data_IF_971032882549
#
_entry.id   IF_971032882549
#
_cell.length_a   1.000
_cell.length_b   1.000
_cell.length_c   1.000
_cell.angle_alpha   90.00
_cell.angle_beta   90.00
_cell.angle_gamma   90.00
#
_symmetry.space_group_name_H-M   'P 1'
#
loop_
_entity.id
_entity.type
_entity.pdbx_description
1 polymer ?
#
# COMPACT_ATOMS: atom_id res chain seq x y z
N UNK A 1 -13.78 -23.77 18.01
CA UNK A 1 -12.49 -23.84 17.33
C UNK A 1 -11.14 -23.58 18.35
N UNK A 2 -10.31 -24.03 19.11
CA UNK A 2 -9.54 -23.57 19.91
C UNK A 2 -8.57 -23.13 19.06
N UNK A 3 -8.17 -21.37 19.01
CA UNK A 3 -7.16 -20.47 18.39
C UNK A 3 -6.10 -21.11 19.41
N UNK A 4 -5.00 -21.80 18.56
CA UNK A 4 -3.60 -22.22 19.51
C UNK A 4 -3.11 -20.67 19.62
N UNK A 5 -2.44 -20.71 20.58
CA UNK A 5 -1.99 -19.66 21.22
C UNK A 5 -1.02 -18.88 20.43
N UNK A 6 -1.14 -18.02 20.24
CA UNK A 6 -0.35 -16.98 18.79
C UNK A 6 1.14 -16.99 19.34
N UNK A 7 2.40 -17.86 19.22
CA UNK A 7 3.21 -17.81 19.46
C UNK A 7 4.22 -16.22 19.78
N UNK A 8 4.57 -15.53 20.76
CA UNK A 8 5.05 -14.23 20.58
C UNK A 8 6.72 -14.36 20.15
N UNK A 9 6.45 -13.98 18.75
CA UNK A 9 8.12 -13.97 18.31
C UNK A 9 8.68 -13.27 18.34
N UNK A 10 8.51 -12.37 18.87
CA UNK A 10 9.96 -11.38 18.91
C UNK A 10 10.11 -11.74 20.58
N UNK A 11 9.61 -12.35 21.80
CA UNK A 11 10.30 -12.84 23.00
C UNK A 11 11.64 -13.10 22.95
N UNK A 12 12.51 -12.92 23.52
CA UNK A 12 13.80 -13.41 23.59
C UNK A 12 13.83 -14.38 24.66
N UNK A 13 14.54 -15.13 24.30
CA UNK A 13 15.03 -16.72 25.48
C UNK A 13 15.47 -16.14 26.72
N UNK A 14 16.02 -14.92 26.66
CA UNK A 14 17.13 -13.88 28.05
C UNK A 14 16.71 -12.50 27.84
N UNK A 15 15.78 -11.98 28.40
CA UNK A 15 16.04 -10.37 28.16
C UNK A 15 14.28 -9.80 27.93
N UNK A 16 14.70 -8.41 28.07
CA UNK A 16 13.96 -7.11 27.69
C UNK A 16 13.24 -7.39 26.33
N UNK A 17 11.87 -7.66 26.21
CA UNK A 17 11.13 -7.18 24.78
C UNK A 17 12.18 -6.13 23.62
N UNK A 18 12.34 -6.53 23.01
CA UNK A 18 12.97 -5.51 22.14
C UNK A 18 12.24 -4.32 21.37
N UNK A 19 13.07 -3.58 20.81
CA UNK A 19 12.64 -2.07 20.59
C UNK A 19 12.61 -1.39 19.54
N UNK A 20 11.48 -1.68 18.87
CA UNK A 20 11.72 -1.38 17.11
C UNK A 20 11.32 -0.58 17.09
N UNK A 21 12.18 0.69 16.30
CA UNK A 21 11.67 1.82 15.49
C UNK A 21 11.70 1.82 14.18
N UNK A 22 10.58 2.45 14.11
CA UNK A 22 10.27 2.33 12.50
C UNK A 22 10.20 3.79 11.78
N UNK A 23 11.18 4.51 11.08
CA UNK A 23 11.49 5.77 10.49
C UNK A 23 10.78 6.04 9.11
N UNK A 24 10.06 7.35 8.70
CA UNK A 24 9.39 7.48 8.27
C UNK A 24 8.98 9.05 7.59
N UNK A 25 8.55 9.76 6.69
CA UNK A 25 8.53 11.00 6.92
C UNK A 25 7.85 11.54 7.20
N UNK A 26 6.33 11.55 7.64
CA UNK A 26 5.21 12.12 7.63
C UNK A 26 4.33 10.90 8.68
N UNK A 27 3.15 10.90 9.03
CA UNK A 27 2.17 10.08 9.55
C UNK A 27 1.04 10.70 8.86
N UNK A 28 1.06 10.98 7.60
CA UNK A 28 -0.23 11.73 6.61
C UNK A 28 -1.22 10.95 6.13
N UNK A 29 -2.13 10.87 5.65
CA UNK A 29 -2.94 9.80 5.10
C UNK A 29 -2.78 8.96 3.59
N UNK A 30 -2.01 8.07 3.96
CA UNK A 30 -1.30 6.58 3.10
C UNK A 30 -1.03 5.19 2.91
N UNK A 31 -0.42 4.28 2.30
CA UNK A 31 0.13 2.98 2.37
C UNK A 31 1.14 2.89 3.33
N UNK A 32 1.84 3.47 3.25
CA UNK A 32 3.24 3.87 3.92
C UNK A 32 2.86 3.63 5.20
N UNK A 33 1.83 5.09 5.58
CA UNK A 33 1.48 5.16 7.24
C UNK A 33 0.62 4.10 7.85
N UNK A 34 -0.16 3.61 7.17
CA UNK A 34 -0.76 2.58 7.41
C UNK A 34 -0.77 1.56 7.88
N UNK A 35 0.58 1.58 7.21
CA UNK A 35 1.48 -0.07 6.82
C UNK A 35 2.36 0.21 8.58
N UNK A 36 2.70 1.37 8.50
CA UNK A 36 3.67 1.63 10.14
C UNK A 36 2.78 1.49 10.92
N UNK A 37 1.90 1.50 11.08
CA UNK A 37 0.55 1.35 12.37
C UNK A 37 0.12 0.15 12.38
N UNK A 38 0.13 -0.56 11.50
CA UNK A 38 -0.20 -2.20 11.01
C UNK A 38 1.06 -2.80 11.57
N UNK A 39 2.33 -2.49 11.07
CA UNK A 39 3.48 -3.32 11.50
C UNK A 39 3.71 -2.58 13.10
N UNK A 40 3.28 -1.47 13.72
CA UNK A 40 3.67 -1.13 15.50
C UNK A 40 2.39 -1.93 15.89
N UNK A 41 1.43 -2.12 15.81
CA UNK A 41 0.72 -3.09 16.66
C UNK A 41 0.95 -4.73 16.66
N UNK A 42 1.15 -5.23 15.36
CA UNK A 42 1.77 -6.51 15.25
C UNK A 42 3.21 -6.69 16.15
N UNK A 43 3.83 -5.58 15.84
CA UNK A 43 5.56 -5.46 17.55
C UNK A 43 4.74 -5.88 18.47
N UNK A 44 3.81 -5.00 18.97
CA UNK A 44 3.08 -5.53 20.51
C UNK A 44 2.74 -6.27 20.80
N UNK A 45 2.27 -7.53 19.36
CA UNK A 45 1.19 -8.27 20.06
C UNK A 45 2.47 -9.39 19.73
N UNK A 46 3.42 -9.69 19.08
CA UNK A 46 4.29 -10.19 18.97
C UNK A 46 5.74 -10.26 20.02
N UNK A 47 5.47 -9.24 21.29
CA UNK A 47 5.94 -9.07 22.54
C UNK A 47 7.56 -7.85 22.41
N UNK A 48 7.22 -6.92 21.35
CA UNK A 48 8.70 -5.95 21.66
C UNK A 48 7.83 -4.88 21.70
N UNK A 49 8.52 -3.75 21.60
CA UNK A 49 8.21 -2.31 21.77
C UNK A 49 8.25 -1.24 20.75
N UNK A 50 7.12 -1.00 20.35
CA UNK A 50 7.27 0.16 18.50
C UNK A 50 7.52 1.17 19.28
N UNK A 51 7.95 1.95 18.64
CA UNK A 51 8.71 3.21 18.69
C UNK A 51 8.67 4.18 17.27
N UNK A 52 7.81 4.95 16.73
CA UNK A 52 7.41 5.52 15.22
C UNK A 52 8.31 6.81 15.22
N UNK A 53 9.41 7.31 14.53
CA UNK A 53 10.15 8.76 14.39
C UNK A 53 9.62 9.65 13.16
N UNK A 54 8.56 10.47 12.99
CA UNK A 54 8.31 11.00 11.74
C UNK A 54 8.08 12.69 11.97
N UNK A 55 8.07 13.67 11.02
CA UNK A 55 7.56 14.59 11.39
C UNK A 55 6.12 14.99 11.58
N UNK A 56 5.30 14.20 12.31
CA UNK A 56 4.06 14.29 12.58
C UNK A 56 2.63 14.08 11.51
N UNK A 57 1.11 13.96 11.95
CA UNK A 57 0.45 14.38 11.16
C UNK A 57 -0.48 13.56 12.00
N UNK A 58 -1.86 13.59 10.91
CA UNK A 58 -2.94 13.03 11.95
C UNK A 58 -3.39 11.21 12.27
N UNK A 59 -2.22 10.78 11.18
CA UNK A 59 -2.21 9.40 11.85
C UNK A 59 -1.18 9.30 13.16
N UNK A 60 -0.64 10.14 13.75
CA UNK A 60 -0.36 9.49 15.07
C UNK A 60 -1.44 9.62 16.15
N UNK A 61 -2.49 9.90 16.34
CA UNK A 61 -3.76 9.55 17.14
C UNK A 61 -3.79 7.72 16.86
N UNK A 62 -3.48 7.13 15.62
CA UNK A 62 -4.06 5.81 15.96
C UNK A 62 -2.71 5.00 16.65
N UNK A 63 -1.04 5.50 16.78
CA UNK A 63 -0.23 5.15 17.27
C UNK A 63 -0.53 5.44 19.07
N UNK A 64 -0.78 6.55 19.03
CA UNK A 64 -1.41 6.50 20.64
C UNK A 64 -2.25 5.41 21.25
N UNK A 65 -3.08 4.93 20.41
CA UNK A 65 -4.57 4.34 20.39
C UNK A 65 -3.67 2.69 20.89
N UNK A 66 -3.18 2.85 20.27
CA UNK A 66 -2.17 1.13 20.47
C UNK A 66 -1.16 1.42 21.08
N UNK A 67 -0.91 2.39 21.98
CA UNK A 67 0.36 2.51 23.22
C UNK A 67 1.81 2.42 22.41
N UNK A 68 1.87 3.10 21.10
CA UNK A 68 3.20 2.79 20.11
C UNK A 68 3.64 3.81 20.83
N UNK A 69 5.07 4.49 20.90
CA UNK A 69 5.67 5.82 21.59
C UNK A 69 5.97 6.13 20.00
N UNK A 70 5.69 7.84 19.74
CA UNK A 70 5.66 8.53 18.39
C UNK A 70 6.98 9.77 18.87
N UNK A 71 7.62 10.12 18.39
CA UNK A 71 9.05 10.81 18.41
C UNK A 71 8.48 11.92 17.24
N UNK A 72 8.29 13.23 17.48
CA UNK A 72 8.52 14.33 16.32
C UNK A 72 9.84 14.45 15.90
N UNK A 73 10.27 14.11 15.25
CA UNK A 73 11.43 14.70 14.07
C UNK A 73 11.79 14.71 12.73
N UNK A 74 11.91 15.79 12.24
CA UNK A 74 12.10 16.20 11.02
C UNK A 74 12.65 15.46 9.97
N UNK A 75 13.20 14.34 10.00
CA UNK A 75 13.76 13.30 8.97
C UNK A 75 14.00 13.02 7.83
N UNK A 76 13.05 14.13 7.60
CA UNK A 76 12.97 13.97 5.48
C UNK A 76 12.93 15.33 4.92
N UNK A 77 13.99 16.56 5.96
CA UNK A 77 14.28 17.31 5.69
C UNK A 77 15.21 17.04 4.29
N UNK A 78 14.76 18.06 2.84
CA UNK A 78 15.37 17.93 1.88
C UNK A 78 16.82 18.86 1.65
N UNK A 79 16.95 19.80 3.21
CA UNK A 79 17.57 20.44 3.35
C UNK A 79 19.14 19.70 3.71
N UNK A 80 20.66 19.51 2.93
CA UNK A 80 21.47 18.14 3.76
C UNK A 80 22.38 19.02 4.73
N UNK A 81 22.43 20.24 4.44
CA UNK A 81 22.80 21.31 5.96
C UNK A 81 22.51 20.95 7.57
N UNK A 82 21.13 20.14 7.15
CA UNK A 82 20.69 20.17 8.18
C UNK A 82 20.55 18.72 9.15
N UNK A 83 21.08 17.56 8.10
CA UNK A 83 21.09 16.02 8.19
C UNK A 83 22.11 16.03 9.78
N UNK A 84 23.51 16.40 9.69
CA UNK A 84 24.06 16.07 10.73
C UNK A 84 23.17 16.63 12.24
N UNK A 85 22.63 17.81 12.62
CA UNK A 85 22.08 18.07 13.82
C UNK A 85 20.64 17.04 13.42
N UNK A 86 20.04 16.54 12.60
CA UNK A 86 18.68 15.76 12.73
C UNK A 86 19.35 14.77 13.05
N UNK A 87 20.47 14.13 12.53
CA UNK A 87 21.32 12.90 12.74
C UNK A 87 21.67 12.76 14.24
N UNK A 88 22.19 13.80 15.02
CA UNK A 88 22.53 13.95 16.63
C UNK A 88 21.04 13.85 17.50
N UNK A 89 19.97 14.15 17.17
CA UNK A 89 18.82 14.06 18.02
C UNK A 89 18.19 12.65 17.53
N UNK A 90 18.75 11.87 16.33
CA UNK A 90 17.82 10.89 16.48
C UNK A 90 19.17 9.65 16.71
N UNK A 91 20.14 9.51 17.06
CA UNK A 91 20.91 9.17 18.24
C UNK A 91 20.80 9.07 19.25
N UNK A 92 20.72 10.90 20.02
CA UNK A 92 19.97 10.63 21.43
C UNK A 92 18.40 9.80 21.41
N UNK A 93 17.59 9.82 20.60
CA UNK A 93 16.23 8.88 21.00
C UNK A 93 16.56 7.52 20.59
N UNK A 94 17.65 7.34 19.81
CA UNK A 94 17.72 5.91 19.54
C UNK A 94 18.24 5.39 20.55
N UNK A 95 19.53 5.85 21.29
CA UNK A 95 19.94 5.56 22.95
C UNK A 95 19.41 5.62 23.57
N UNK A 96 18.27 6.46 23.70
CA UNK A 96 16.87 6.79 25.20
C UNK A 96 15.91 5.61 25.27
N UNK A 97 15.84 5.11 23.91
CA UNK A 97 14.95 4.02 23.52
C UNK A 97 15.22 2.43 23.96
N UNK A 98 16.68 2.39 23.96
CA UNK A 98 17.31 1.23 23.97
C UNK A 98 16.95 0.46 22.38
N UNK A 99 17.31 1.21 21.43
CA UNK A 99 16.80 0.82 20.32
C UNK A 99 17.32 -0.63 19.89
N UNK A 100 17.25 -1.75 19.45
CA UNK A 100 18.06 -2.91 18.94
C UNK A 100 17.45 -2.87 18.01
N UNK A 101 16.40 -2.68 17.02
CA UNK A 101 16.39 -2.56 15.46
C UNK A 101 15.80 -0.94 14.70
N UNK A 102 15.78 -0.31 13.73
CA UNK A 102 15.91 0.90 13.13
C UNK A 102 14.94 0.01 11.56
N UNK A 103 13.59 0.34 11.51
CA UNK A 103 13.42 -0.22 10.55
C UNK A 103 12.63 1.37 9.12
N UNK A 104 13.31 1.59 8.27
CA UNK A 104 13.56 2.62 7.39
C UNK A 104 12.51 2.43 6.54
N UNK A 105 11.92 3.28 6.28
CA UNK A 105 10.64 3.64 5.08
C UNK A 105 10.64 3.88 3.87
N UNK A 106 11.72 5.20 3.88
CA UNK A 106 12.00 6.32 2.37
C UNK A 106 13.35 6.55 2.26
N UNK A 107 13.62 7.05 1.36
CA UNK A 107 14.69 7.33 1.18
C UNK A 107 15.46 7.95 1.91
N UNK A 108 14.70 9.81 2.10
CA UNK A 108 15.80 10.43 2.34
C UNK A 108 15.68 10.29 4.01
N UNK A 109 14.71 9.97 4.98
CA UNK A 109 15.16 9.00 6.11
C UNK A 109 16.47 8.26 6.18
N UNK A 110 16.64 7.04 5.22
CA UNK A 110 17.85 6.43 4.74
C UNK A 110 18.82 7.14 5.20
N UNK A 111 19.20 8.42 4.66
CA UNK A 111 20.52 9.16 4.58
C UNK A 111 20.60 9.60 5.89
N UNK A 112 19.74 9.79 6.75
CA UNK A 112 20.25 10.31 8.21
C UNK A 112 19.91 9.13 9.29
N UNK A 113 19.05 8.19 8.81
CA UNK A 113 18.93 6.62 9.90
C UNK A 113 20.51 5.73 10.03
N UNK A 114 20.52 5.66 8.44
CA UNK A 114 21.36 4.44 8.66
C UNK A 114 22.94 4.64 8.93
N UNK A 115 23.50 6.27 9.14
CA UNK A 115 24.68 6.52 9.67
C UNK A 115 24.17 6.53 11.30
N UNK A 116 23.01 6.93 11.67
CA UNK A 116 22.78 6.97 13.37
C UNK A 116 22.73 5.83 13.53
N UNK A 117 22.20 4.63 12.97
CA UNK A 117 21.92 3.32 13.49
C UNK A 117 23.73 2.54 13.76
N UNK A 118 24.26 2.87 12.28
CA UNK A 118 25.51 2.68 12.32
C UNK A 118 26.05 2.64 13.61
N UNK A 119 26.38 3.91 13.93
CA UNK A 119 27.07 4.65 14.44
C UNK A 119 26.81 4.03 16.49
N UNK A 120 25.69 3.39 16.59
CA UNK A 120 25.08 2.59 18.10
C UNK A 120 25.31 1.34 17.99
N UNK A 121 25.62 0.35 16.74
CA UNK A 121 25.56 -0.62 16.28
C UNK A 121 24.47 -1.51 16.68
N UNK A 122 22.94 -0.58 15.70
CA UNK A 122 21.50 -1.22 15.58
C UNK A 122 21.25 -1.36 14.56
N UNK A 123 21.04 -2.92 14.19
CA UNK A 123 20.61 -3.61 13.22
C UNK A 123 19.64 -2.39 12.35
N UNK A 124 19.96 -2.35 10.47
CA UNK A 124 18.55 -2.22 10.34
C UNK A 124 17.78 -2.95 9.10
N UNK A 125 16.48 -2.50 9.37
CA UNK A 125 15.80 -3.00 7.99
C UNK A 125 15.11 -1.83 7.47
N UNK A 126 14.84 -1.94 5.71
CA UNK A 126 14.76 -1.01 5.06
C UNK A 126 13.54 -1.40 4.31
N UNK A 127 12.16 -1.10 4.05
CA UNK A 127 11.53 -1.52 3.21
C UNK A 127 10.87 -0.07 1.70
N UNK A 128 10.70 -1.06 0.64
CA UNK A 128 10.90 -0.19 -0.63
C UNK A 128 9.66 0.05 -1.07
N UNK A 129 8.88 1.09 -1.31
CA UNK A 129 7.78 1.41 -1.54
C UNK A 129 7.16 1.83 -2.84
N UNK A 130 8.23 1.75 -3.69
CA UNK A 130 7.67 2.68 -4.67
C UNK A 130 9.13 2.32 -5.81
N UNK A 131 8.54 2.99 -6.75
CA UNK A 131 9.79 2.18 -8.25
C UNK A 131 11.42 2.88 -8.08
N UNK A 132 11.67 2.15 -8.23
CA UNK A 132 13.48 2.77 -7.58
C UNK A 132 13.30 2.98 -9.82
N UNK A 133 12.94 4.49 -10.00
CA UNK A 133 13.81 4.64 -11.30
C UNK A 133 15.17 5.28 -11.43
N UNK A 134 16.01 5.01 -12.22
CA UNK A 134 17.26 5.58 -12.42
C UNK A 134 17.77 6.01 -13.59
N UNK A 135 17.21 7.55 -13.61
CA UNK A 135 17.13 8.27 -15.13
C UNK A 135 18.68 8.72 -15.11
N UNK A 136 19.46 8.69 -13.70
CA UNK A 136 20.55 9.62 -13.66
C UNK A 136 21.60 8.71 -12.55
N UNK A 137 22.96 8.59 -12.78
CA UNK A 137 23.91 8.09 -11.61
C UNK A 137 24.02 8.59 -10.76
N UNK A 138 23.25 10.06 -10.07
CA UNK A 138 23.07 10.82 -9.44
C UNK A 138 21.82 10.00 -8.29
N UNK A 139 21.09 9.70 -9.13
CA UNK A 139 19.21 9.41 -8.32
C UNK A 139 19.93 7.79 -8.06
N UNK A 140 20.61 7.32 -8.93
CA UNK A 140 21.17 5.65 -8.42
C UNK A 140 21.88 5.43 -7.33
N UNK A 141 23.07 6.58 -7.18
CA UNK A 141 23.34 6.85 -6.07
C UNK A 141 22.47 7.09 -4.81
N UNK A 142 21.94 7.58 -4.86
CA UNK A 142 20.54 8.26 -3.54
C UNK A 142 19.82 7.25 -3.37
N UNK A 143 19.56 6.08 -4.32
CA UNK A 143 18.34 5.15 -4.32
C UNK A 143 19.28 3.80 -3.11
N UNK A 144 20.49 3.89 -3.61
CA UNK A 144 21.37 3.03 -3.18
C UNK A 144 21.46 3.04 -1.31
N UNK A 145 21.32 4.37 -1.39
CA UNK A 145 21.20 4.03 0.13
C UNK A 145 20.05 3.28 1.45
N UNK A 146 19.19 3.24 0.45
CA UNK A 146 17.81 2.64 1.01
C UNK A 146 18.46 1.04 1.16
N UNK A 147 19.11 0.64 0.14
CA UNK A 147 19.59 -0.88 -0.30
C UNK A 147 20.70 -0.92 0.92
N UNK A 148 21.68 -0.19 1.74
CA UNK A 148 22.74 -0.39 2.52
C UNK A 148 22.14 -1.27 3.92
N UNK A 149 20.88 -1.16 4.12
CA UNK A 149 20.49 -1.88 5.73
C UNK A 149 20.38 -3.52 5.62
N UNK A 150 20.63 -3.92 6.78
CA UNK A 150 21.23 -5.24 6.68
C UNK A 150 20.13 -6.02 6.25
N UNK A 151 18.90 -6.24 5.93
CA UNK A 151 17.62 -6.51 5.21
C UNK A 151 17.11 -5.68 4.31
N UNK A 152 16.29 -6.03 3.33
CA UNK A 152 15.70 -4.60 2.31
C UNK A 152 14.53 -5.70 2.36
N UNK A 153 13.18 -5.40 2.23
CA UNK A 153 11.70 -5.60 1.57
C UNK A 153 11.62 -4.92 0.97
N UNK A 154 11.44 -5.64 0.27
CA UNK A 154 10.61 -5.44 -1.23
C UNK A 154 8.87 -5.50 -1.03
N UNK A 155 8.20 -4.53 -1.52
CA UNK A 155 6.58 -4.89 -1.04
C UNK A 155 5.95 -5.75 -2.22
N UNK A 156 6.41 -6.02 -3.18
CA UNK A 156 6.28 -6.80 -4.54
C UNK A 156 6.77 -7.66 -5.64
N UNK A 157 7.23 -8.79 -6.12
CA UNK A 157 8.07 -9.11 -6.56
C UNK A 157 8.35 -8.13 -8.22
N UNK A 158 7.33 -7.33 -8.55
CA UNK A 158 7.94 -6.37 -9.36
C UNK A 158 8.89 -5.49 -8.92
N UNK A 159 8.75 -5.15 -7.31
CA UNK A 159 9.59 -3.87 -6.85
C UNK A 159 10.72 -4.83 -7.01
N UNK A 160 11.02 -5.74 -6.61
CA UNK A 160 12.50 -6.59 -6.23
C UNK A 160 13.16 -7.01 -7.62
N UNK A 161 12.47 -7.56 -8.48
CA UNK A 161 12.91 -7.44 -9.90
C UNK A 161 13.52 -5.80 -10.45
N UNK A 162 12.51 -4.67 -10.38
CA UNK A 162 13.25 -3.03 -10.47
C UNK A 162 14.56 -3.06 -9.39
N UNK A 163 14.56 -3.47 -8.26
CA UNK A 163 16.28 -3.65 -7.66
C UNK A 163 17.41 -4.27 -8.09
N UNK A 164 17.14 -5.53 -8.36
CA UNK A 164 17.59 -6.52 -8.76
C UNK A 164 18.43 -5.89 -10.22
N UNK A 165 17.74 -5.54 -11.09
CA UNK A 165 18.20 -5.31 -12.63
C UNK A 165 18.89 -4.12 -12.53
N UNK A 166 18.97 -3.43 -11.48
CA UNK A 166 19.54 -2.15 -11.19
C UNK A 166 20.84 -2.19 -10.40
N UNK A 167 21.01 -3.17 -9.21
CA UNK A 167 21.76 -2.95 -8.00
C UNK A 167 21.88 -4.26 -7.74
N UNK A 168 23.21 -4.87 -7.69
CA UNK A 168 23.90 -6.60 -8.16
C UNK A 168 24.55 -6.19 -6.47
N UNK A 169 24.59 -7.80 -5.62
CA UNK A 169 24.62 -7.53 -4.57
C UNK A 169 23.83 -7.80 -3.50
N UNK A 170 22.60 -7.42 -4.02
CA UNK A 170 21.17 -6.80 -2.80
C UNK A 170 20.48 -8.16 -2.09
N UNK A 171 20.31 -9.04 -3.35
CA UNK A 171 19.66 -10.61 -3.63
C UNK A 171 19.68 -11.18 -2.60
N UNK A 172 20.71 -11.89 -1.66
CA UNK A 172 20.87 -12.41 -0.60
C UNK A 172 20.26 -11.54 0.37
N UNK A 173 19.77 -10.17 0.75
CA UNK A 173 19.48 -9.50 1.95
C UNK A 173 18.24 -8.83 1.46
N UNK A 174 17.16 -9.51 0.32
CA UNK A 174 16.08 -9.20 -0.27
C UNK A 174 15.11 -9.81 -0.37
N UNK A 175 14.07 -9.95 0.48
CA UNK A 175 12.92 -10.27 0.22
C UNK A 175 11.73 -9.83 0.15
N UNK A 176 10.84 -10.72 -0.54
CA UNK A 176 9.17 -9.74 -1.20
C UNK A 176 8.42 -10.14 0.34
N UNK A 177 7.70 -8.82 0.88
CA UNK A 177 6.89 -9.01 1.71
C UNK A 177 5.18 -8.30 0.88
N UNK A 178 4.87 -8.84 0.35
CA UNK A 178 3.79 -7.95 -0.25
C UNK A 178 2.74 -7.17 0.83
N UNK A 179 2.27 -6.18 -0.03
CA UNK A 179 1.38 -5.16 1.13
C UNK A 179 0.16 -5.89 1.23
N UNK A 180 -0.38 -5.64 3.12
CA UNK A 180 -2.05 -6.76 3.10
C UNK A 180 -2.70 -5.44 2.78
N UNK A 181 -4.13 -6.26 3.18
CA UNK A 181 -5.18 -5.85 3.23
C UNK A 181 -6.02 -6.24 4.59
N UNK A 182 -6.56 -4.82 5.14
CA UNK A 182 -6.96 -5.27 6.62
C UNK A 182 -8.69 -6.18 5.94
N UNK A 183 -8.85 -7.34 6.24
CA UNK A 183 -9.57 -8.03 5.87
C UNK A 183 -11.04 -7.68 6.73
N UNK A 184 -11.17 -7.71 8.09
CA UNK A 184 -11.98 -7.24 9.09
C UNK A 184 -12.56 -5.70 8.29
N UNK A 185 -12.10 -4.88 8.29
CA UNK A 185 -12.26 -3.66 7.85
C UNK A 185 -13.06 -3.86 6.50
N UNK A 186 -12.14 -4.29 5.06
CA UNK A 186 -13.07 -4.85 4.11
C UNK A 186 -13.47 -6.45 3.94
N UNK A 187 -14.20 -6.34 4.78
CA UNK A 187 -15.42 -7.28 4.79
C UNK A 187 -16.95 -6.79 4.44
N UNK A 188 -17.55 -7.47 3.38
CA UNK A 188 -18.73 -7.47 2.65
C UNK A 188 -19.56 -7.61 4.12
N UNK A 189 -19.54 -8.49 4.96
CA UNK A 189 -20.67 -8.71 6.11
C UNK A 189 -20.52 -7.53 6.88
N UNK A 190 -19.34 -6.72 6.98
CA UNK A 190 -19.70 -5.74 7.90
C UNK A 190 -20.13 -4.52 7.47
N UNK A 191 -20.40 -4.83 6.43
CA UNK A 191 -20.89 -3.38 5.75
C UNK A 191 -22.59 -3.38 5.89
N UNK A 192 -23.10 -2.89 6.72
CA UNK A 192 -24.89 -2.41 6.97
C UNK A 192 -25.63 -2.04 5.86
N UNK A 193 -26.63 -2.03 5.36
CA UNK A 193 -27.65 -1.64 4.11
C UNK A 193 -27.73 0.00 4.98
N UNK A 194 -27.38 0.37 5.85
CA UNK A 194 -27.49 2.07 6.12
C UNK A 194 -26.63 2.78 5.23
N UNK A 195 -25.64 1.98 5.53
CA UNK A 195 -23.77 3.07 4.90
C UNK A 195 -24.44 2.98 3.53
N UNK A 196 -24.71 1.78 2.92
CA UNK A 196 -24.66 1.74 1.52
C UNK A 196 -25.38 2.78 1.14
N UNK A 197 -26.89 2.86 1.35
CA UNK A 197 -28.23 3.74 1.18
C UNK A 197 -27.47 5.14 1.40
N UNK A 198 -26.79 5.36 2.51
CA UNK A 198 -26.06 6.71 2.62
C UNK A 198 -25.01 6.90 1.98
N UNK A 199 -23.99 6.43 1.00
CA UNK A 199 -23.26 6.21 0.30
C UNK A 199 -24.28 6.32 -1.50
N UNK A 200 -24.97 5.82 -1.50
CA UNK A 200 -25.81 6.04 -2.86
C UNK A 200 -26.49 6.96 -2.81
N UNK A 201 -27.31 7.41 -1.85
CA UNK A 201 -28.21 8.80 -1.61
C UNK A 201 -27.08 9.92 -1.79
N UNK A 202 -26.60 10.23 -1.31
CA UNK A 202 -25.24 11.48 -0.98
C UNK A 202 -24.35 11.33 -2.53
N UNK A 203 -24.56 10.24 -2.92
CA UNK A 203 -24.03 10.85 -4.47
C UNK A 203 -25.05 10.68 -5.40
N UNK A 204 -26.19 10.45 -5.46
CA UNK A 204 -27.21 10.48 -6.03
C UNK A 204 -27.70 9.42 -7.19
N UNK A 205 -26.92 8.29 -7.02
CA UNK A 205 -26.97 6.99 -8.03
C UNK A 205 -27.80 6.13 -8.39
N UNK A 206 -28.30 6.50 -9.81
CA UNK A 206 -29.49 5.68 -10.42
C UNK A 206 -29.55 4.48 -9.94
N UNK A 207 -30.92 3.86 -9.43
CA UNK A 207 -31.23 2.64 -9.40
C UNK A 207 -31.23 1.87 -10.54
N UNK A 208 -30.68 0.43 -10.40
CA UNK A 208 -30.60 -0.22 -11.37
C UNK A 208 -29.92 -0.19 -12.45
N UNK A 209 -28.62 0.63 -12.07
CA UNK A 209 -27.75 0.94 -13.16
C UNK A 209 -26.20 0.14 -12.80
N UNK A 210 -25.35 -0.39 -13.45
CA UNK A 210 -24.23 -0.73 -13.06
C UNK A 210 -23.10 0.27 -12.79
N UNK A 211 -22.40 0.02 -11.45
CA UNK A 211 -21.53 1.03 -11.30
C UNK A 211 -20.24 0.57 -11.57
N UNK A 212 -19.31 1.21 -12.36
CA UNK A 212 -18.12 1.36 -12.49
C UNK A 212 -17.27 2.32 -11.39
N UNK A 213 -16.56 1.79 -10.60
CA UNK A 213 -15.57 2.52 -10.09
C UNK A 213 -14.05 2.46 -9.95
N UNK A 214 -13.47 3.72 -10.25
CA UNK A 214 -11.99 3.73 -9.98
C UNK A 214 -12.20 4.77 -8.56
N UNK A 215 -11.37 4.01 -7.67
CA UNK A 215 -10.65 4.29 -6.34
C UNK A 215 -9.38 5.15 -6.32
N UNK A 216 -9.18 6.51 -7.18
CA UNK A 216 -7.67 6.94 -7.37
C UNK A 216 -8.00 8.47 -7.51
N UNK A 217 -7.07 9.27 -6.80
CA UNK A 217 -6.62 10.70 -6.69
C UNK A 217 -6.36 11.19 -8.56
N UNK A 218 -6.99 12.19 -8.70
CA UNK A 218 -6.87 12.64 -10.65
C UNK A 218 -5.61 12.80 -10.59
N UNK A 219 -4.68 11.91 -11.94
CA UNK A 219 -3.16 11.90 -11.43
C UNK A 219 -3.17 11.45 -13.13
N UNK A 220 -2.41 12.09 -13.87
CA UNK A 220 -1.95 11.44 -15.33
C UNK A 220 -1.72 10.09 -15.43
N UNK A 221 -1.05 9.65 -14.71
CA UNK A 221 -0.61 8.16 -14.33
C UNK A 221 -1.85 6.99 -13.94
N UNK A 222 -2.16 7.40 -13.09
CA UNK A 222 -3.91 6.67 -12.62
C UNK A 222 -4.65 6.17 -13.64
N UNK A 223 -5.07 7.09 -15.11
CA UNK A 223 -5.65 6.17 -16.18
C UNK A 223 -7.12 7.08 -16.46
N UNK A 224 -7.29 7.70 -15.71
CA UNK A 224 -8.83 8.51 -15.72
C UNK A 224 -8.77 8.55 -17.00
N UNK A 225 -7.63 8.99 -18.25
CA UNK A 225 -8.83 9.72 -19.25
C UNK A 225 -8.74 8.42 -20.03
N UNK A 226 -7.89 7.12 -19.98
CA UNK A 226 -7.86 5.61 -21.02
C UNK A 226 -8.91 5.35 -20.72
N UNK A 227 -9.54 5.38 -19.03
CA UNK A 227 -11.09 5.07 -18.70
C UNK A 227 -12.35 5.11 -19.17
N UNK A 228 -11.88 6.66 -19.35
CA UNK A 228 -13.24 7.42 -20.34
C UNK A 228 -13.42 6.66 -21.75
N UNK A 229 -12.07 6.37 -22.48
CA UNK A 229 -11.87 6.12 -23.51
C UNK A 229 -12.20 4.69 -24.09
N UNK A 230 -12.03 3.99 -22.86
CA UNK A 230 -12.44 2.76 -23.05
C UNK A 230 -14.13 2.44 -22.37
N UNK A 231 -14.86 3.83 -21.57
CA UNK A 231 -16.48 4.11 -21.38
C UNK A 231 -16.98 4.26 -22.54
N UNK A 232 -16.29 5.35 -23.50
CA UNK A 232 -17.02 5.83 -24.36
C UNK A 232 -16.91 4.51 -25.63
N UNK A 233 -16.15 3.39 -25.63
CA UNK A 233 -16.39 2.16 -26.69
C UNK A 233 -17.77 0.89 -26.24
N UNK A 234 -18.23 1.34 -24.43
CA UNK A 234 -18.98 0.50 -24.03
C UNK A 234 -20.57 1.13 -23.97
N UNK A 235 -20.65 2.62 -24.64
CA UNK A 235 -21.31 3.43 -24.28
C UNK A 235 -23.58 3.27 -24.55
N UNK A 236 -23.29 2.41 -25.49
CA UNK A 236 -24.52 1.14 -25.92
C UNK A 236 -25.21 0.73 -24.51
N UNK A 237 -24.71 0.64 -23.33
CA UNK A 237 -25.12 -0.44 -22.20
C UNK A 237 -25.13 1.07 -21.02
N UNK A 238 -26.51 1.10 -20.06
CA UNK A 238 -26.13 1.35 -19.12
C UNK A 238 -24.66 1.26 -18.11
N UNK A 239 -24.47 2.39 -17.68
CA UNK A 239 -23.50 2.16 -16.46
C UNK A 239 -23.37 4.19 -15.94
N UNK A 240 -23.02 3.91 -14.95
CA UNK A 240 -22.68 5.11 -14.31
C UNK A 240 -20.88 4.78 -13.43
N UNK A 241 -20.32 5.17 -13.56
CA UNK A 241 -18.43 5.36 -13.50
C UNK A 241 -18.38 6.80 -12.33
N UNK A 242 -18.11 6.00 -11.48
CA UNK A 242 -17.50 7.15 -10.04
C UNK A 242 -16.59 6.27 -10.09
N UNK A 243 -15.50 7.86 -9.99
CA UNK A 243 -13.72 8.06 -9.92
C UNK A 243 -13.63 8.55 -8.43
N UNK A 244 -13.52 7.73 -7.19
CA UNK A 244 -13.82 8.19 -5.97
C UNK A 244 -12.33 9.05 -5.51
N UNK A 245 -12.05 10.44 -5.48
CA UNK A 245 -11.04 11.17 -4.98
C UNK A 245 -10.19 11.21 -5.82
N UNK A 246 -11.08 11.45 -7.18
CA UNK A 246 -10.58 12.19 -8.30
C UNK A 246 -10.98 13.45 -8.12
N UNK A 247 -12.36 13.78 -7.57
CA UNK A 247 -12.09 15.46 -7.26
C UNK A 247 -11.10 15.87 -6.28
N UNK A 248 -10.25 15.79 -5.50
CA UNK A 248 -9.33 16.15 -4.66
C UNK A 248 -7.69 16.75 -5.86
N UNK A 249 -7.86 16.00 -7.34
CA UNK A 249 -6.96 16.71 -7.86
C UNK A 249 -6.62 17.63 -8.25
N UNK A 250 -6.00 17.94 -9.10
CA UNK A 250 -5.60 19.86 -9.16
C UNK A 250 -7.12 19.88 -10.15
N UNK A 251 -7.09 20.82 -9.93
CA UNK A 251 -7.88 21.60 -10.89
C UNK A 251 -8.05 21.84 -12.48
N UNK A 252 -6.86 22.12 -13.03
CA UNK A 252 -6.97 21.84 -13.86
C UNK A 252 -6.82 20.85 -15.03
N UNK A 253 -6.58 19.53 -14.40
CA UNK A 253 -6.76 18.51 -14.56
C UNK A 253 -8.07 17.80 -14.27
N UNK A 254 -8.94 18.11 -13.17
CA UNK A 254 -10.01 17.72 -12.79
C UNK A 254 -11.20 17.83 -13.95
N UNK A 255 -10.98 19.44 -14.47
CA UNK A 255 -11.70 20.63 -15.47
C UNK A 255 -11.46 19.84 -17.12
N UNK A 256 -10.16 19.19 -17.05
CA UNK A 256 -9.72 18.43 -18.61
C UNK A 256 -10.56 17.32 -18.68
N UNK A 257 -10.84 16.14 -17.33
CA UNK A 257 -11.15 15.18 -17.81
C UNK A 257 -12.85 15.12 -18.11
N UNK A 258 -12.96 16.26 -17.21
CA UNK A 258 -15.20 16.63 -17.32
C UNK A 258 -15.08 16.71 -18.76
N UNK A 259 -13.99 17.87 -19.65
CA UNK A 259 -14.53 18.45 -21.06
C UNK A 259 -14.36 17.01 -21.56
N UNK A 260 -13.36 16.21 -21.53
CA UNK A 260 -12.84 15.14 -22.52
C UNK A 260 -14.02 13.98 -22.53
N UNK A 261 -14.79 13.69 -21.08
CA UNK A 261 -15.54 12.91 -21.03
C UNK A 261 -16.84 13.34 -22.04
N UNK A 262 -17.17 14.55 -21.93
CA UNK A 262 -18.27 15.19 -22.68
C UNK A 262 -17.58 15.31 -24.16
N UNK A 263 -16.73 15.41 -24.84
CA UNK A 263 -16.19 15.21 -25.98
C UNK A 263 -16.69 13.72 -26.34
N UNK A 264 -16.39 12.91 -25.70
CA UNK A 264 -15.99 11.07 -25.74
C UNK A 264 -18.01 10.79 -25.90
N UNK A 265 -19.17 11.84 -25.38
CA UNK A 265 -20.51 11.55 -25.45
C UNK A 265 -20.65 10.92 -23.97
N UNK A 266 -20.13 11.16 -22.92
CA UNK A 266 -19.98 10.88 -21.91
C UNK A 266 -20.80 11.31 -20.66
N UNK A 267 -21.30 12.09 -20.83
CA UNK A 267 -22.07 13.16 -20.14
C UNK A 267 -23.60 12.63 -19.36
N UNK A 268 -23.52 12.89 -18.17
CA UNK A 268 -24.45 12.69 -16.94
C UNK A 268 -23.21 10.76 -16.31
N UNK A 269 -22.66 10.25 -17.32
CA UNK A 269 -22.06 8.79 -16.95
C UNK A 269 -21.00 8.72 -16.22
N UNK A 270 -20.65 9.77 -15.96
CA UNK A 270 -19.66 9.97 -14.73
C UNK A 270 -19.96 10.63 -13.67
N UNK A 271 -19.16 10.50 -12.50
CA UNK A 271 -18.80 11.52 -11.69
C UNK A 271 -16.84 11.36 -10.83
N UNK A 272 -16.79 12.64 -10.30
CA UNK A 272 -15.41 13.31 -10.05
C UNK A 272 -16.01 13.28 -8.78
N UNK A 273 -15.45 12.41 -7.85
CA UNK A 273 -15.76 12.75 -6.40
C UNK A 273 -14.59 12.83 -5.59
N UNK A 274 -14.87 13.74 -4.31
CA UNK A 274 -14.00 13.64 -3.42
C UNK A 274 -13.59 12.37 -2.81
N UNK A 275 -12.47 12.22 -2.08
CA UNK A 275 -12.43 10.70 -1.38
C UNK A 275 -13.09 10.69 -0.51
N UNK A 276 -13.86 9.36 -0.31
CA UNK A 276 -14.58 8.72 0.57
C UNK A 276 -14.28 8.02 1.98
N UNK A 277 -14.51 8.47 3.39
CA UNK A 277 -13.91 7.51 4.43
C UNK A 277 -14.52 7.14 4.52
N UNK A 278 -15.56 6.02 4.07
CA UNK A 278 -16.41 5.03 3.84
C UNK A 278 -15.85 4.24 2.64
N UNK A 279 -14.78 3.49 2.55
CA UNK A 279 -14.52 2.77 0.89
C UNK A 279 -14.85 1.66 1.37
N UNK A 280 -15.30 0.41 2.35
CA UNK A 280 -15.95 -0.66 2.40
C UNK A 280 -16.78 -0.55 1.65
N UNK A 281 -18.14 0.84 2.24
CA UNK A 281 -19.53 0.72 1.51
C UNK A 281 -19.63 0.89 0.39
N UNK A 282 -18.42 2.23 0.02
CA UNK A 282 -18.38 2.39 -1.41
C UNK A 282 -18.25 1.23 -2.60
N UNK A 283 -17.17 1.07 -2.23
CA UNK A 283 -16.25 -0.75 -2.84
C UNK A 283 -18.04 -1.74 -2.60
N UNK A 284 -18.85 -1.67 -1.81
CA UNK A 284 -20.43 -2.63 -1.85
C UNK A 284 -20.82 -2.05 -3.16
N UNK A 285 -21.28 -0.72 -3.22
CA UNK A 285 -21.90 -0.63 -4.60
C UNK A 285 -20.88 -0.22 -5.88
N UNK A 286 -20.11 -0.99 -6.01
CA UNK A 286 -19.00 -1.46 -7.08
C UNK A 286 -19.81 -2.57 -7.93
N UNK A 287 -20.12 -3.03 -9.05
CA UNK A 287 -20.33 -3.67 -9.87
C UNK A 287 -18.64 -4.39 -10.29
N UNK A 288 -17.94 -3.30 -10.79
CA UNK A 288 -16.74 -3.69 -11.12
C UNK A 288 -15.78 -2.68 -10.66
N UNK A 289 -14.64 -3.11 -10.35
CA UNK A 289 -13.56 -2.06 -9.96
C UNK A 289 -12.49 -1.26 -10.76
N UNK A 290 -11.91 -0.62 -11.57
CA UNK A 290 -11.09 -0.50 -12.80
C UNK A 290 -9.21 0.30 -11.78
N UNK A 291 -8.43 -0.36 -12.26
CA UNK A 291 -7.66 -0.57 -11.84
C UNK A 291 -6.20 0.19 -13.18
N UNK A 292 -6.97 1.43 -14.36
CA UNK A 292 -6.28 1.51 -14.95
C UNK A 292 -4.70 2.30 -15.03
N UNK A 293 -3.97 2.29 -14.42
CA UNK A 293 -2.83 3.04 -13.95
C UNK A 293 -2.01 2.50 -15.44
N UNK A 294 -1.36 3.72 -16.00
CA UNK A 294 -1.15 3.68 -17.41
C UNK A 294 0.86 3.24 -17.02
N UNK A 295 1.26 3.72 -15.50
CA UNK A 295 2.67 3.43 -15.33
C UNK A 295 1.94 2.37 -14.09
N UNK A 296 3.35 1.28 -14.31
CA UNK A 296 3.23 -0.07 -13.11
C UNK A 296 2.88 0.67 -12.33
N UNK A 297 1.99 0.09 -11.44
CA UNK A 297 2.11 0.45 -9.63
C UNK A 297 2.77 -0.26 -9.26
N UNK A 298 3.83 -0.08 -7.87
CA UNK A 298 4.68 -0.75 -7.00
C UNK A 298 3.89 -1.85 -6.71
N UNK A 299 2.39 -1.96 -6.04
CA UNK A 299 1.54 -2.96 -5.68
C UNK A 299 0.17 -3.10 -5.70
N UNK A 300 -0.35 -1.49 -5.55
CA UNK A 300 -2.22 -1.81 -5.68
C UNK A 300 -2.68 -2.22 -5.06
N UNK A 301 -2.70 -0.97 -3.76
CA UNK A 301 -3.77 -1.74 -2.78
C UNK A 301 -5.30 -1.76 -3.03
N UNK A 302 -6.04 -0.55 -3.59
CA UNK A 302 -7.10 -1.02 -4.51
C UNK A 302 -7.32 -2.27 -5.08
N UNK A 303 -6.70 -2.97 -5.60
CA UNK A 303 -7.03 -4.36 -5.91
C UNK A 303 -7.16 -5.29 -4.80
N UNK A 304 -6.77 -4.86 -3.72
CA UNK A 304 -6.83 -6.02 -2.53
C UNK A 304 -8.20 -5.42 -2.05
N UNK A 305 -8.21 -4.38 -1.18
CA UNK A 305 -9.23 -3.77 -0.96
C UNK A 305 -10.42 -4.22 -1.82
N UNK A 306 -10.46 -4.01 -3.17
CA UNK A 306 -11.68 -4.60 -4.01
C UNK A 306 -12.07 -6.11 -4.28
N UNK A 307 -11.27 -6.79 -4.12
CA UNK A 307 -11.58 -8.38 -4.14
C UNK A 307 -11.69 -8.72 -2.56
N UNK A 308 -10.67 -7.97 -1.98
CA UNK A 308 -11.67 -8.51 0.04
C UNK A 308 -12.82 -8.34 0.06
N UNK A 309 -13.36 -7.00 -0.68
CA UNK A 309 -14.97 -6.95 -0.90
C UNK A 309 -15.66 -7.94 -1.66
N UNK A 310 -14.92 -8.54 -2.48
CA UNK A 310 -15.90 -9.61 -3.65
C UNK A 310 -16.12 -9.17 -4.72
N UNK A 311 -15.57 -7.87 -5.24
CA UNK A 311 -15.56 -6.83 -6.18
C UNK A 311 -14.33 -7.39 -7.36
N UNK A 312 -15.15 -7.48 -8.43
CA UNK A 312 -14.48 -7.81 -9.61
C UNK A 312 -13.73 -6.59 -9.90
N UNK A 313 -12.24 -6.91 -10.37
CA UNK A 313 -11.41 -6.16 -10.08
C UNK A 313 -10.61 -6.38 -12.04
N UNK A 314 -10.79 -4.89 -12.63
CA UNK A 314 -10.53 -4.83 -14.23
C UNK A 314 -9.40 -3.92 -13.87
N UNK A 315 -8.06 -4.60 -14.22
CA UNK A 315 -6.58 -3.72 -14.32
C UNK A 315 -5.80 -3.98 -15.61
N UNK A 316 -4.45 -2.89 -15.62
CA UNK A 316 -3.72 -3.31 -16.44
C UNK A 316 -2.62 -4.28 -16.04
N UNK A 317 -2.14 -5.39 -17.18
CA UNK A 317 -1.80 -6.19 -16.80
C UNK A 317 0.27 -6.17 -16.52
N UNK A 318 0.16 -5.35 -15.58
CA UNK A 318 2.10 -5.14 -15.04
C UNK A 318 1.87 -4.09 -13.41
N UNK A 319 3.09 -4.36 -13.48
CA UNK A 319 3.19 -4.00 -12.05
C UNK A 319 2.71 -5.00 -10.65
N UNK A 320 2.40 -4.40 -9.80
CA UNK A 320 1.99 -5.30 -8.96
C UNK A 320 0.13 -6.02 -8.78
N UNK A 321 -0.06 -5.75 -10.17
CA UNK A 321 -1.54 -5.84 -10.20
C UNK A 321 -1.62 -7.59 -10.59
N UNK A 322 -0.54 -7.55 -11.34
CA UNK A 322 -0.11 -9.03 -12.12
C UNK A 322 -0.16 -9.69 -11.29
N UNK A 323 0.10 -9.95 -10.05
CA UNK A 323 1.25 -10.45 -8.65
C UNK A 323 -0.68 -11.04 -7.64
N UNK A 324 -1.64 -9.56 -7.86
CA UNK A 324 -2.69 -9.98 -6.48
C UNK A 324 -4.04 -10.54 -7.64
N UNK A 325 -4.22 -10.08 -8.53
CA UNK A 325 -5.06 -10.53 -9.86
C UNK A 325 -4.90 -11.80 -10.50
N UNK A 326 -5.92 -12.89 -10.67
CA UNK A 326 -5.73 -14.29 -11.63
C UNK A 326 -6.70 -13.88 -12.24
N UNK A 327 -6.06 -13.65 -13.48
CA UNK A 327 -6.96 -13.35 -14.87
C UNK A 327 -7.99 -14.29 -14.76
N UNK A 328 -9.61 -13.78 -15.25
CA UNK A 328 -10.71 -14.90 -15.08
C UNK A 328 -11.22 -15.46 -14.25
N UNK A 329 -10.60 -15.44 -13.17
CA UNK A 329 -10.60 -15.67 -11.96
C UNK A 329 -11.31 -15.31 -10.21
N UNK A 330 -10.36 -14.38 -10.27
CA UNK A 330 -10.67 -13.12 -9.04
C UNK A 330 -10.42 -11.64 -9.40
N UNK A 331 -10.38 -11.59 -11.49
CA UNK A 331 -10.76 -10.06 -11.91
C UNK A 331 -9.98 -10.24 -13.01
N UNK A 332 -9.87 -9.10 -13.92
CA UNK A 332 -9.35 -9.16 -15.08
C UNK A 332 -8.34 -8.14 -15.23
N UNK A 333 -7.04 -8.86 -16.58
CA UNK A 333 -6.25 -8.02 -16.52
C UNK A 333 -6.22 -7.74 -18.20
N UNK A 334 -6.32 -6.39 -18.62
CA UNK A 334 -6.10 -5.84 -19.64
C UNK A 334 -4.42 -5.52 -20.20
N UNK A 335 -4.41 -5.43 -21.28
CA UNK A 335 -3.15 -4.61 -22.16
C UNK A 335 -2.95 -3.17 -21.73
N UNK A 336 -2.10 -3.23 -21.39
CA UNK A 336 -1.45 -1.93 -20.83
C UNK A 336 -1.73 -0.39 -21.89
N UNK A 337 -2.04 0.25 -21.42
CA UNK A 337 -2.62 1.52 -22.49
C UNK A 337 -3.17 1.47 -23.39
N UNK A 338 -4.00 0.29 -23.41
CA UNK A 338 -4.92 -0.43 -24.54
C UNK A 338 -6.21 0.37 -23.96
N UNK A 339 -7.12 0.91 -24.65
CA UNK A 339 -8.71 1.26 -23.83
C UNK A 339 -9.64 0.07 -24.77
N UNK A 340 -9.25 -0.20 -26.31
CA UNK A 340 -10.07 -1.50 -26.55
C UNK A 340 -9.71 -2.42 -25.45
N UNK A 341 -9.19 -3.06 -25.54
CA UNK A 341 -8.62 -4.23 -24.14
C UNK A 341 -9.28 -3.51 -23.24
N UNK A 342 -8.97 -2.79 -22.29
CA UNK A 342 -10.19 -2.25 -20.75
C UNK A 342 -11.22 -1.93 -20.97
N UNK A 343 -11.37 -2.05 -22.40
CA UNK A 343 -13.37 -1.81 -22.79
C UNK A 343 -14.03 -3.20 -22.25
N UNK A 344 -13.26 -4.20 -23.70
CA UNK A 344 -13.63 -5.46 -23.54
C UNK A 344 -13.67 -6.47 -21.94
N UNK A 345 -12.10 -6.14 -21.12
CA UNK A 345 -12.29 -6.81 -19.78
C UNK A 345 -13.64 -6.13 -18.99
N UNK A 346 -13.87 -4.88 -19.05
CA UNK A 346 -14.94 -4.18 -18.56
C UNK A 346 -16.44 -4.95 -18.47
N UNK A 347 -16.49 -5.04 -19.90
CA UNK A 347 -17.68 -5.72 -20.88
C UNK A 347 -17.55 -7.21 -19.80
N UNK A 348 -16.38 -8.04 -19.87
CA UNK A 348 -16.37 -9.14 -19.55
C UNK A 348 -17.03 -9.15 -17.45
N UNK A 349 -16.79 -8.45 -16.96
CA UNK A 349 -16.83 -8.55 -15.88
C UNK A 349 -18.51 -7.57 -15.52
N UNK A 350 -18.61 -6.89 -16.24
CA UNK A 350 -20.24 -6.69 -16.51
C UNK A 350 -21.31 -7.80 -16.78
N UNK A 351 -20.51 -8.51 -17.69
CA UNK A 351 -21.73 -9.31 -18.07
C UNK A 351 -21.86 -10.97 -17.03
N UNK A 352 -21.14 -11.22 -15.86
CA UNK A 352 -21.63 -12.24 -15.11
C UNK A 352 -22.65 -12.18 -14.46
N UNK A 353 -22.90 -13.24 -14.49
CA UNK A 353 -24.62 -13.51 -14.31
C UNK A 353 -24.43 -13.56 -12.64
N UNK A 354 -25.40 -13.61 -12.00
CA UNK A 354 -25.72 -13.60 -10.37
C UNK A 354 -24.40 -14.80 -9.55
N UNK A 355 -24.81 -16.23 -10.10
CA UNK A 355 -23.92 -17.21 -9.65
C UNK A 355 -22.46 -16.99 -10.22
N UNK A 356 -22.05 -16.58 -11.30
CA UNK A 356 -20.75 -16.47 -11.72
C UNK A 356 -20.15 -15.67 -10.53
N UNK A 357 -20.85 -14.38 -10.30
CA UNK A 357 -20.44 -13.20 -9.95
C UNK A 357 -20.42 -13.60 -8.33
N UNK A 358 -21.05 -14.65 -7.73
CA UNK A 358 -20.68 -14.85 -6.23
C UNK A 358 -19.45 -16.24 -6.18
N UNK A 359 -19.59 -16.94 -6.94
CA UNK A 359 -18.39 -17.75 -7.64
C UNK A 359 -16.82 -16.70 -7.60
N UNK A 360 -17.05 -15.75 -8.00
CA UNK A 360 -15.62 -15.23 -8.23
C UNK A 360 -15.44 -14.42 -7.10
N UNK A 361 -16.39 -13.68 -6.31
CA UNK A 361 -16.45 -13.16 -5.16
C UNK A 361 -15.57 -13.84 -3.82
N UNK A 362 -16.54 -14.94 -3.84
CA UNK A 362 -15.72 -15.97 -3.00
C UNK A 362 -14.03 -16.33 -3.18
N UNK A 363 -14.32 -16.72 -4.33
CA UNK A 363 -12.52 -17.35 -4.95
C UNK A 363 -11.58 -15.68 -4.27
N UNK A 364 -12.02 -14.68 -5.17
CA UNK A 364 -11.37 -13.44 -4.69
C UNK A 364 -10.59 -13.15 -3.41
N UNK A 365 -12.49 -13.06 -2.46
CA UNK A 365 -11.53 -13.14 -0.82
C UNK A 365 -10.89 -14.17 -0.91
N UNK A 366 -11.13 -15.13 -0.87
CA UNK A 366 -10.38 -16.92 -0.54
C UNK A 366 -8.91 -16.45 -0.54
N UNK A 367 -8.59 -15.40 -2.03
CA UNK A 367 -7.14 -15.60 -2.73
C UNK A 367 -6.36 -14.30 -1.33
N UNK A 368 -7.09 -12.68 -1.02
CA UNK A 368 -6.51 -12.26 -0.65
C UNK A 368 -6.46 -12.70 0.78
N UNK A 369 -6.99 -13.23 1.98
CA UNK A 369 -7.30 -13.94 2.95
C UNK A 369 -5.57 -14.91 3.24
N UNK A 370 -6.10 -15.29 1.87
CA UNK A 370 -4.84 -16.83 2.60
C UNK A 370 -3.15 -16.04 1.83
N UNK A 371 -3.43 -14.88 1.11
CA UNK A 371 -2.04 -14.31 0.68
C UNK A 371 -1.82 -12.87 1.13
N UNK A 372 -2.63 -12.07 1.22
CA UNK A 372 -2.39 -10.73 1.03
C UNK A 372 -3.23 -9.81 2.32
N UNK A 373 -3.42 -10.44 3.39
CA UNK A 373 -4.11 -9.99 4.72
C UNK A 373 -2.67 -9.32 5.13
N UNK A 374 -3.42 -8.23 6.20
CA UNK A 374 -2.55 -7.71 6.78
C UNK A 374 -1.56 -8.23 7.83
N UNK A 375 -2.73 -9.68 8.77
CA UNK A 375 -1.70 -10.63 9.23
C UNK A 375 -0.85 -11.14 8.26
N UNK A 376 -0.38 -11.73 7.48
CA UNK A 376 0.04 -12.43 6.31
C UNK A 376 1.38 -11.50 6.20
N UNK A 377 1.44 -10.22 5.97
CA UNK A 377 2.10 -9.08 5.89
C UNK A 377 2.99 -8.81 7.07
N UNK A 378 2.22 -8.89 8.37
CA UNK A 378 2.66 -8.50 9.63
C UNK A 378 3.33 -9.33 9.45
N UNK A 379 3.04 -10.68 9.74
CA UNK A 379 3.92 -11.68 10.32
C UNK A 379 4.97 -12.33 9.67
N UNK A 380 5.17 -11.69 8.27
CA UNK A 380 6.26 -11.97 7.09
C UNK A 380 7.43 -11.16 7.63
N UNK A 381 7.08 -9.87 8.17
CA UNK A 381 7.91 -8.70 8.59
C UNK A 381 8.29 -9.02 9.74
N UNK A 382 7.65 -8.92 10.94
CA UNK A 382 8.26 -9.69 12.27
C UNK A 382 9.43 -10.83 12.14
N UNK A 383 8.75 -12.00 11.56
CA UNK A 383 10.00 -13.22 11.18
C UNK A 383 11.22 -12.74 10.62
N UNK A 384 10.75 -11.25 9.54
CA UNK A 384 12.87 -10.48 9.38
C UNK A 384 13.35 -10.38 10.57
N UNK A 385 11.83 -9.08 11.13
CA UNK A 385 12.81 -8.37 12.13
C UNK A 385 13.71 -9.60 13.34
N UNK A 386 13.34 -10.52 13.51
CA UNK A 386 13.60 -11.46 14.35
C UNK A 386 14.63 -11.99 13.90
N UNK A 387 15.05 -12.99 12.59
CA UNK A 387 16.13 -13.26 12.02
C UNK A 387 17.42 -12.36 11.83
N UNK A 388 16.99 -10.60 11.84
CA UNK A 388 17.87 -9.85 11.95
C UNK A 388 18.94 -9.64 13.52
N UNK A 389 17.45 -9.23 13.99
CA UNK A 389 17.91 -9.50 15.93
C UNK A 389 19.17 -10.66 16.01
N UNK A 390 19.11 -11.66 15.84
CA UNK A 390 19.28 -12.69 15.84
C UNK A 390 20.79 -12.84 15.28
N UNK A 391 20.71 -12.36 14.17
CA UNK A 391 22.56 -12.32 13.31
C UNK A 391 23.17 -11.27 14.05
N UNK A 392 22.51 -10.44 14.29
CA UNK A 392 23.27 -9.08 14.94
C UNK A 392 23.48 -9.21 16.41
N UNK A 393 23.01 -10.04 17.30
CA UNK A 393 23.56 -10.89 18.13
C UNK A 393 24.61 -11.48 18.08
N UNK A 394 24.61 -12.59 17.39
CA UNK A 394 25.70 -13.80 17.09
C UNK A 394 26.62 -12.76 16.48
N UNK A 395 26.60 -11.69 15.52
CA UNK A 395 28.33 -10.47 15.55
C UNK A 395 28.46 -10.47 16.78
N UNK A 396 27.55 -9.55 17.70
CA UNK A 396 27.73 -9.07 18.87
C UNK A 396 29.28 -10.01 19.40
N UNK A 397 28.73 -11.41 19.97
CA UNK A 397 29.21 -12.43 20.58
C UNK A 397 30.41 -13.15 19.75
N UNK A 398 30.61 -12.59 18.21
CA UNK A 398 31.76 -13.38 17.71
C UNK A 398 33.30 -12.19 18.08
N UNK A 399 32.85 -10.83 18.17
CA UNK A 399 33.65 -9.77 18.42
C UNK A 399 34.39 -9.18 20.28
N UNK A 400 33.34 -9.81 20.70
CA UNK A 400 33.33 -10.23 22.39
C UNK A 400 34.01 -11.31 22.73
#
# INVERSE_FOLDING_TARGET
MIVAPKSKLLKQRQGDAPTIVQILPAMVRGGVERGTVEIADAIQKHGGRATVISSGGPMVRHLDRLGATHYQLDVHTKNPFRWPQVRSRLKTILSRENADLVHVRSRVPAWIALPAAAALGIAMVSTVHGRFTTLSALKRIYNRKLLKADHVIAISNYVKELITMQYVGVEERLTVVHRGVDIDLFNPDNVNQTRIVNFVEGLAIPADVPVIMLPARATMWKGHRILLQALAKIKDRAFICLMIGAGDGKPAFVSELVRYGQQLGLEGRFRLTPLVDDMPAALMVADVVAMPSITPEPFGRVALEAQAMGRPVVAFAHGGATESIRHGETGWLSIPGDADSLAVALQAALALSPRKRKTLATTARQHIEANFSTETMCRQTIKIYRRVLDRAAANRKAIS
#
